data_IF_954681186233
#
_entry.id   IF_954681186233
#
_cell.length_a   1.000
_cell.length_b   1.000
_cell.length_c   1.000
_cell.angle_alpha   90.00
_cell.angle_beta   90.00
_cell.angle_gamma   90.00
#
_symmetry.space_group_name_H-M   'P 1'
#
loop_
_entity.id
_entity.type
_entity.pdbx_description
1 polymer ?
#
# COMPACT_ATOMS: atom_id res chain seq x y z
N UNK A 1 -7.34 -0.76 -14.34
CA UNK A 1 -7.44 0.09 -12.98
C UNK A 1 -7.22 1.37 -12.25
N UNK A 2 -7.22 1.67 -10.99
CA UNK A 2 -7.11 3.04 -10.38
C UNK A 2 -5.86 2.93 -10.06
N UNK A 3 -5.19 3.96 -9.90
CA UNK A 3 -4.12 4.14 -9.39
C UNK A 3 -4.34 5.88 -8.26
N UNK A 4 -3.95 5.33 -7.30
CA UNK A 4 -3.98 6.62 -6.11
C UNK A 4 -2.79 7.07 -5.20
N UNK A 5 -1.74 7.99 -6.33
CA UNK A 5 -0.55 8.05 -5.89
C UNK A 5 -0.63 9.08 -4.61
N UNK A 6 0.53 8.76 -3.88
CA UNK A 6 0.73 9.65 -2.62
C UNK A 6 1.59 11.42 -3.52
N UNK A 7 2.66 11.54 -2.82
CA UNK A 7 3.08 12.71 -3.20
C UNK A 7 4.20 12.57 -4.62
N UNK A 8 4.11 13.07 -5.68
CA UNK A 8 4.48 12.40 -7.06
C UNK A 8 6.47 13.26 -6.80
N UNK A 9 6.36 13.64 -6.09
CA UNK A 9 7.94 14.38 -6.24
C UNK A 9 8.26 13.37 -4.91
N UNK A 10 7.98 12.27 -4.16
CA UNK A 10 8.40 10.93 -3.56
C UNK A 10 8.91 9.93 -3.84
N UNK A 11 9.99 9.82 -3.75
CA UNK A 11 10.60 8.26 -4.42
C UNK A 11 9.91 7.08 -4.18
N UNK A 12 9.28 7.24 -3.24
CA UNK A 12 8.25 5.94 -2.44
C UNK A 12 7.09 5.91 -3.53
N UNK A 13 6.68 7.12 -3.77
CA UNK A 13 5.30 7.50 -4.46
C UNK A 13 4.98 6.80 -5.91
N UNK A 14 6.40 7.33 -6.95
CA UNK A 14 7.20 6.98 -7.95
C UNK A 14 7.24 5.30 -7.99
N UNK A 15 8.00 4.75 -7.16
CA UNK A 15 8.09 2.91 -7.04
C UNK A 15 7.09 2.20 -6.88
N UNK A 16 6.31 2.58 -5.98
CA UNK A 16 5.11 2.15 -5.69
C UNK A 16 4.42 2.09 -6.54
N UNK A 17 3.92 3.25 -7.27
CA UNK A 17 3.10 3.44 -8.58
C UNK A 17 3.54 2.32 -9.80
N UNK A 18 5.32 2.88 -9.94
CA UNK A 18 5.61 1.63 -11.27
C UNK A 18 5.67 0.62 -11.08
N UNK A 19 6.47 0.10 -9.93
CA UNK A 19 6.19 -1.03 -9.49
C UNK A 19 4.80 -2.09 -9.64
N UNK A 20 4.01 -1.87 -8.66
CA UNK A 20 2.87 -2.36 -8.98
C UNK A 20 1.98 -2.28 -9.84
N UNK A 21 1.81 -1.98 -11.20
CA UNK A 21 1.29 -1.81 -12.54
C UNK A 21 2.73 -3.01 -12.98
N UNK A 22 3.82 -2.92 -13.05
CA UNK A 22 5.14 -3.79 -13.40
C UNK A 22 5.05 -5.27 -13.20
N UNK A 23 4.71 -5.19 -11.67
CA UNK A 23 4.01 -6.61 -11.44
C UNK A 23 3.31 -7.64 -12.21
N UNK A 24 2.34 -6.62 -12.38
CA UNK A 24 0.83 -7.54 -13.39
C UNK A 24 1.70 -7.55 -14.68
N UNK A 25 2.25 -6.55 -14.95
CA UNK A 25 2.39 -6.64 -16.95
C UNK A 25 3.77 -7.65 -16.65
N UNK A 26 4.91 -7.92 -15.64
CA UNK A 26 5.78 -8.79 -15.84
C UNK A 26 4.91 -10.31 -15.54
N UNK A 27 4.06 -10.37 -14.60
CA UNK A 27 3.26 -11.93 -14.81
C UNK A 27 2.65 -12.22 -15.83
N UNK A 28 2.46 -11.07 -17.20
CA UNK A 28 1.48 -11.37 -18.63
C UNK A 28 0.05 -10.78 -18.65
N UNK A 29 -0.22 -10.09 -17.39
CA UNK A 29 -1.58 -9.38 -17.32
C UNK A 29 -1.51 -8.30 -18.60
N UNK A 30 -2.39 -8.12 -19.38
CA UNK A 30 -2.50 -6.66 -20.06
C UNK A 30 -3.53 -6.09 -18.83
N UNK A 31 -3.31 -4.73 -18.94
CA UNK A 31 -3.94 -3.86 -17.71
C UNK A 31 -4.02 -3.06 -18.27
N UNK A 32 -5.22 -1.69 -17.80
CA UNK A 32 -5.47 -0.47 -18.76
C UNK A 32 -5.47 0.72 -17.44
N UNK A 33 -5.22 1.46 -17.54
CA UNK A 33 -5.22 2.71 -16.31
C UNK A 33 -6.76 3.04 -16.90
N UNK A 34 -7.35 3.19 -15.80
CA UNK A 34 -8.79 4.29 -15.97
C UNK A 34 -8.28 5.38 -15.02
N UNK A 35 -8.14 5.50 -14.09
CA UNK A 35 -7.94 6.70 -13.45
C UNK A 35 -6.29 6.57 -13.02
N UNK A 36 -5.53 7.66 -12.77
CA UNK A 36 -4.31 7.97 -12.26
C UNK A 36 -4.65 9.13 -11.41
N UNK A 37 -4.86 9.10 -10.10
CA UNK A 37 -4.75 10.41 -9.78
C UNK A 37 -3.80 10.89 -8.20
N UNK A 38 -3.62 11.56 -7.80
CA UNK A 38 -2.78 12.21 -6.84
C UNK A 38 -3.20 12.39 -5.33
N UNK A 39 -3.93 11.22 -4.37
CA UNK A 39 -4.26 11.38 -3.12
C UNK A 39 -3.26 11.88 -1.92
N UNK A 40 -1.97 12.61 -1.93
CA UNK A 40 -1.44 13.24 -1.42
C UNK A 40 -1.30 12.66 0.13
N UNK A 41 -1.13 10.79 0.06
CA UNK A 41 -0.89 10.29 1.19
C UNK A 41 -2.37 10.14 2.45
N UNK A 42 -3.96 11.24 1.83
CA UNK A 42 -4.54 11.55 2.51
C UNK A 42 -5.87 10.84 2.17
N UNK A 43 -6.71 10.03 3.35
CA UNK A 43 -7.42 9.10 3.23
C UNK A 43 -9.32 10.04 2.44
N UNK A 44 -9.43 11.02 3.15
CA UNK A 44 -10.46 11.33 2.14
C UNK A 44 -10.27 12.01 0.69
N UNK A 45 -8.78 12.31 0.51
CA UNK A 45 -8.71 12.32 -1.00
C UNK A 45 -8.96 11.22 -2.06
N UNK A 46 -8.44 10.10 -1.26
CA UNK A 46 -8.35 9.14 -1.73
C UNK A 46 -10.17 8.23 -1.90
N UNK A 47 -10.74 8.60 -0.96
CA UNK A 47 -12.06 8.19 -0.83
C UNK A 47 -12.88 9.06 -2.34
N UNK A 48 -12.19 10.31 -1.92
CA UNK A 48 -12.99 11.22 -3.56
C UNK A 48 -12.60 10.97 -4.52
N UNK A 49 -11.52 10.60 -4.56
CA UNK A 49 -10.56 9.99 -5.81
C UNK A 49 -11.48 8.45 -6.52
N UNK A 50 -11.40 7.27 -5.55
CA UNK A 50 -11.52 6.23 -5.91
C UNK A 50 -13.65 6.37 -6.39
N UNK A 51 -14.23 6.70 -5.60
CA UNK A 51 -15.66 7.10 -5.41
C UNK A 51 -16.18 8.24 -7.00
N UNK A 52 -15.43 8.98 -7.41
CA UNK A 52 -15.40 9.33 -8.56
C UNK A 52 -15.18 8.27 -9.87
N UNK A 53 -14.15 7.69 -9.82
CA UNK A 53 -13.53 6.79 -10.78
C UNK A 53 -14.58 5.44 -10.82
N UNK A 54 -14.91 4.95 -9.59
CA UNK A 54 -16.21 4.30 -9.78
C UNK A 54 -17.97 4.62 -10.58
N UNK A 55 -18.01 5.95 -10.16
CA UNK A 55 -18.86 6.64 -10.49
C UNK A 55 -18.85 6.51 -12.34
N UNK A 56 -17.84 6.93 -12.37
CA UNK A 56 -17.44 6.74 -13.84
C UNK A 56 -17.23 6.14 -15.05
N UNK A 57 -16.63 4.99 -14.25
CA UNK A 57 -16.21 3.36 -15.15
C UNK A 57 -16.90 2.34 -14.47
N UNK A 58 -17.50 2.25 -13.50
CA UNK A 58 -18.32 1.35 -12.93
C UNK A 58 -17.73 0.33 -12.68
N UNK A 59 -18.23 -0.74 -13.30
CA UNK A 59 -17.58 -1.97 -12.86
C UNK A 59 -16.18 -2.55 -13.99
N UNK A 60 -15.95 -1.99 -14.64
CA UNK A 60 -14.72 -1.74 -15.27
C UNK A 60 -13.55 -1.70 -14.81
N UNK A 61 -13.48 -0.92 -13.78
CA UNK A 61 -12.12 -1.02 -12.43
C UNK A 61 -12.53 -2.42 -11.55
N UNK A 62 -11.41 -2.87 -11.57
CA UNK A 62 -11.10 -4.54 -11.30
C UNK A 62 -9.67 -4.11 -9.69
N UNK A 63 -8.98 -3.26 -10.35
CA UNK A 63 -8.44 -3.20 -9.25
C UNK A 63 -8.05 -1.52 -8.74
N UNK A 64 -7.45 -1.18 -7.18
CA UNK A 64 -7.33 -0.09 -6.89
C UNK A 64 -6.16 -0.29 -6.17
N UNK A 65 -5.16 0.01 -6.79
CA UNK A 65 -3.74 0.67 -6.21
C UNK A 65 -4.04 1.71 -5.56
N UNK A 66 -3.61 1.73 -4.21
CA UNK A 66 -3.09 2.84 -3.43
C UNK A 66 -1.77 3.14 -2.68
N UNK A 67 -1.18 3.82 -3.15
CA UNK A 67 0.75 3.88 -2.77
C UNK A 67 0.75 3.61 -0.83
N UNK A 68 -0.29 4.21 0.11
CA UNK A 68 -0.32 3.63 1.10
C UNK A 68 -1.58 3.18 1.64
N UNK A 69 -1.60 2.70 2.93
CA UNK A 69 -2.91 2.22 3.77
C UNK A 69 -3.89 3.44 4.04
N UNK A 70 -3.23 3.97 4.60
CA UNK A 70 -3.95 5.36 4.53
C UNK A 70 -5.23 5.71 3.50
N UNK A 71 -4.60 5.97 2.46
CA UNK A 71 -5.32 5.93 1.07
C UNK A 71 -6.58 4.64 0.71
N UNK A 72 -5.72 3.61 1.25
CA UNK A 72 -6.59 2.55 0.92
C UNK A 72 -7.54 2.44 2.10
N UNK A 73 -7.83 2.65 2.84
CA UNK A 73 -8.90 2.62 3.75
C UNK A 73 -9.42 3.48 3.66
N UNK A 74 -9.40 4.91 2.84
CA UNK A 74 -10.28 6.02 1.82
C UNK A 74 -10.88 5.00 0.53
N UNK A 75 -10.08 4.57 -0.06
CA UNK A 75 -10.38 3.71 -1.18
C UNK A 75 -11.75 2.61 -0.76
N UNK A 76 -11.37 1.92 0.46
CA UNK A 76 -12.57 0.71 0.89
C UNK A 76 -13.65 2.05 0.93
N UNK A 77 -13.64 2.77 1.70
CA UNK A 77 -15.62 3.73 2.64
C UNK A 77 -15.96 3.75 0.51
N UNK A 78 -15.20 4.45 -0.43
CA UNK A 78 -15.65 4.86 -1.44
C UNK A 78 -16.58 3.38 -2.01
N UNK A 79 -15.82 2.26 -2.10
CA UNK A 79 -15.60 1.23 -2.73
C UNK A 79 -17.44 0.03 -2.02
N UNK A 80 -17.11 -0.30 -0.95
CA UNK A 80 -18.59 -0.34 0.26
C UNK A 80 -19.82 0.81 -0.36
N UNK A 81 -19.25 2.18 -0.82
CA UNK A 81 -20.47 2.90 -0.54
C UNK A 81 -20.76 3.19 -2.02
N UNK A 82 -20.05 2.20 -2.98
CA UNK A 82 -20.78 1.91 -4.67
C UNK A 82 -21.34 0.61 -4.06
N UNK A 83 -21.05 -0.26 -3.58
CA UNK A 83 -21.98 -1.54 -3.18
C UNK A 83 -21.33 -2.51 -3.84
N UNK A 84 -19.78 -2.20 -3.55
CA UNK A 84 -18.83 -3.43 -4.35
C UNK A 84 -17.95 -3.90 -2.83
N UNK A 85 -17.52 -4.95 -3.90
CA UNK A 85 -17.05 -6.03 -2.37
C UNK A 85 -15.67 -6.58 -2.87
N UNK A 86 -14.77 -6.33 -1.91
CA UNK A 86 -13.33 -6.17 -2.32
C UNK A 86 -13.33 -8.19 -2.09
N UNK A 87 -12.63 -8.62 -3.33
CA UNK A 87 -12.45 -9.86 -3.19
C UNK A 87 -13.19 -10.86 -3.77
N UNK A 88 -14.02 -9.86 -4.26
CA UNK A 88 -15.26 -10.30 -5.23
C UNK A 88 -15.30 -9.91 -6.63
N UNK A 89 -15.64 -8.85 -6.53
CA UNK A 89 -15.84 -7.82 -8.06
C UNK A 89 -14.82 -6.93 -8.02
N UNK A 90 -13.88 -6.94 -6.97
CA UNK A 90 -12.48 -5.22 -6.84
C UNK A 90 -11.85 -6.37 -6.30
N UNK A 91 -10.23 -5.69 -6.11
CA UNK A 91 -9.46 -5.70 -5.29
C UNK A 91 -8.77 -4.69 -4.96
N UNK A 92 -8.33 -4.41 -3.70
CA UNK A 92 -7.68 -3.46 -3.29
C UNK A 92 -6.17 -3.84 -2.11
N UNK A 93 -5.45 -2.67 -2.44
CA UNK A 93 -4.14 -3.19 -2.03
C UNK A 93 -3.57 -1.72 -1.40
N UNK A 94 -2.82 -1.75 -0.61
CA UNK A 94 -2.12 -0.54 0.27
C UNK A 94 -0.63 -1.01 0.58
N UNK A 95 0.31 -0.22 0.92
CA UNK A 95 1.54 0.13 1.50
C UNK A 95 1.48 0.52 2.91
N UNK A 96 2.32 0.03 3.74
CA UNK A 96 2.64 0.10 5.32
C UNK A 96 2.12 -0.45 6.66
N UNK A 97 1.32 -1.37 6.41
CA UNK A 97 0.51 -2.40 7.34
C UNK A 97 0.21 -1.79 8.44
N UNK A 98 -0.20 -0.54 8.09
CA UNK A 98 -1.46 -0.22 9.52
C UNK A 98 -2.01 -1.03 10.06
N UNK A 99 -2.43 -1.20 11.41
CA UNK A 99 -3.10 -1.46 12.21
C UNK A 99 -4.77 -2.25 11.49
N UNK A 100 -4.99 -1.03 11.39
CA UNK A 100 -6.52 -1.17 10.77
C UNK A 100 -6.72 -1.71 9.48
N UNK A 101 -5.33 -1.43 8.29
CA UNK A 101 -5.77 -2.05 6.77
C UNK A 101 -5.50 -3.40 7.53
N UNK A 102 -4.36 -3.98 8.16
CA UNK A 102 -4.03 -5.29 8.80
C UNK A 102 -5.43 -6.02 9.33
N UNK A 103 -6.27 -5.54 9.75
CA UNK A 103 -7.69 -5.98 10.55
C UNK A 103 -8.34 -6.22 9.48
N UNK A 104 -8.89 -5.18 8.59
CA UNK A 104 -9.27 -5.44 7.25
C UNK A 104 -8.90 -6.31 6.23
N UNK A 105 -7.68 -6.63 5.58
CA UNK A 105 -6.66 -7.11 5.60
C UNK A 105 -6.84 -8.86 5.67
N UNK A 106 -7.02 -9.05 7.56
CA UNK A 106 -7.76 -10.46 8.14
C UNK A 106 -9.33 -10.87 8.06
N UNK A 107 -10.06 -9.45 7.63
CA UNK A 107 -11.39 -9.67 7.77
C UNK A 107 -11.41 -9.87 6.02
N UNK A 108 -10.78 -9.76 5.38
CA UNK A 108 -11.36 -9.96 3.71
C UNK A 108 -11.93 -8.54 2.92
N UNK A 109 -11.66 -7.43 3.56
CA UNK A 109 -12.57 -6.02 2.87
C UNK A 109 -11.35 -5.76 2.56
N UNK A 110 -9.93 -6.31 2.74
CA UNK A 110 -8.63 -5.35 1.94
C UNK A 110 -8.02 -6.89 1.14
N UNK A 111 -7.53 -6.45 0.19
CA UNK A 111 -6.60 -7.79 -0.47
C UNK A 111 -5.47 -7.91 0.48
N UNK A 112 -4.59 -6.81 0.32
CA UNK A 112 -3.18 -7.48 1.19
C UNK A 112 -2.78 -5.89 0.94
N UNK A 113 -1.59 -5.49 1.81
CA UNK A 113 -0.82 -4.44 1.97
C UNK A 113 0.81 -4.83 2.33
N UNK A 114 2.00 -3.73 2.25
CA UNK A 114 2.97 -4.54 2.16
C UNK A 114 3.81 -3.91 3.34
N UNK A 115 4.04 -4.57 4.38
CA UNK A 115 4.51 -4.32 5.87
C UNK A 115 5.86 -3.86 5.49
N UNK A 116 6.12 -2.17 5.79
CA UNK A 116 7.18 -1.42 5.97
C UNK A 116 8.06 -1.13 6.84
N UNK A 117 8.54 -2.55 7.02
CA UNK A 117 9.49 -2.56 8.80
C UNK A 117 10.12 -1.58 9.38
N UNK A 118 9.21 -0.30 9.87
CA UNK A 118 9.44 0.62 10.53
C UNK A 118 10.79 0.22 12.14
N UNK A 119 10.49 -0.75 11.88
CA UNK A 119 11.13 -1.18 14.00
C UNK A 119 12.51 -1.88 12.60
N UNK A 120 12.64 -2.65 12.48
CA UNK A 120 13.88 -3.00 11.52
C UNK A 120 14.73 -1.70 11.03
N UNK A 121 14.24 -0.82 10.29
CA UNK A 121 14.70 0.60 10.07
C UNK A 121 15.12 1.28 11.39
N UNK A 122 14.28 1.71 12.20
CA UNK A 122 14.71 2.49 13.63
C UNK A 122 15.79 2.10 14.31
N UNK A 123 15.77 0.35 14.25
CA UNK A 123 16.87 -0.39 15.30
C UNK A 123 17.84 0.32 14.23
N UNK A 124 17.83 -0.75 13.45
CA UNK A 124 18.89 0.27 11.96
C UNK A 124 19.78 0.92 12.16
N UNK A 125 19.29 2.04 12.58
CA UNK A 125 19.81 3.42 12.23
C UNK A 125 20.25 3.80 13.22
N UNK A 126 19.48 3.08 14.82
CA UNK A 126 20.01 3.40 16.26
C UNK A 126 21.51 2.88 16.41
N UNK A 127 21.65 1.82 15.96
CA UNK A 127 22.52 0.63 15.94
C UNK A 127 23.93 1.62 15.43
N UNK A 128 23.74 1.65 14.12
CA UNK A 128 24.37 2.12 13.21
C UNK A 128 25.05 3.49 13.34
N UNK A 129 24.21 4.00 14.16
CA UNK A 129 24.24 6.02 14.84
C UNK A 129 25.06 5.20 15.86
N UNK A 130 25.10 4.55 16.92
CA UNK A 130 26.12 4.12 18.32
C UNK A 130 27.46 3.83 17.37
N UNK A 131 27.41 2.98 17.04
CA UNK A 131 28.66 2.58 15.93
C UNK A 131 29.60 3.02 15.68
N UNK A 132 28.90 4.42 14.88
CA UNK A 132 30.03 5.48 14.04
C UNK A 132 30.22 6.72 15.69
N UNK A 133 29.36 6.40 16.42
CA UNK A 133 30.05 7.24 18.01
C UNK A 133 31.38 6.60 18.40
N UNK A 134 31.25 5.30 18.43
CA UNK A 134 32.15 4.46 19.41
C UNK A 134 33.62 4.20 18.12
N UNK A 135 33.32 4.67 16.85
CA UNK A 135 34.45 4.71 15.88
C UNK A 135 34.76 3.48 15.24
N UNK A 136 33.37 2.64 15.76
CA UNK A 136 33.19 1.54 14.91
C UNK A 136 32.95 1.96 13.32
N UNK A 137 33.18 0.75 12.74
CA UNK A 137 32.90 0.72 10.73
C UNK A 137 31.38 0.22 10.71
N UNK A 138 31.17 0.99 9.97
CA UNK A 138 29.14 0.89 9.42
C UNK A 138 29.66 -0.11 7.92
N UNK A 139 28.69 -0.76 7.83
CA UNK A 139 28.35 -1.49 6.24
C UNK A 139 28.17 0.10 5.02
N UNK A 140 28.19 -0.05 4.28
CA UNK A 140 27.87 1.21 3.51
C UNK A 140 25.82 1.19 3.10
N UNK A 141 25.72 -0.33 3.05
CA UNK A 141 23.81 -0.01 3.20
C UNK A 141 23.82 -1.19 4.22
N UNK A 142 22.30 -0.96 4.62
CA UNK A 142 22.07 -1.68 5.53
C UNK A 142 20.26 -1.79 5.41
N UNK A 143 20.04 -2.50 4.59
CA UNK A 143 19.17 -3.04 3.86
C UNK A 143 18.04 -3.57 5.24
N UNK A 144 16.05 -3.39 4.78
CA UNK A 144 15.56 -3.63 5.35
C UNK A 144 14.49 -4.13 4.42
N UNK A 145 13.84 -5.59 4.94
CA UNK A 145 12.88 -5.86 3.67
C UNK A 145 11.31 -5.42 3.82
N UNK A 146 11.06 -5.39 3.08
CA UNK A 146 9.68 -5.15 3.00
C UNK A 146 8.74 -5.98 2.53
N UNK A 147 7.60 -6.68 3.79
CA UNK A 147 6.77 -8.12 3.71
C UNK A 147 5.55 -8.05 3.23
N UNK A 148 4.88 -8.46 2.24
CA UNK A 148 4.14 -9.21 1.90
C UNK A 148 3.00 -9.58 2.45
N UNK A 149 1.80 -8.58 3.03
CA UNK A 149 1.09 -9.06 4.03
C UNK A 149 -0.78 -9.05 3.28
N UNK A 150 -0.87 -10.69 3.66
CA UNK A 150 -2.05 -11.59 2.79
C UNK A 150 -3.06 -11.59 4.19
N UNK A 151 -4.13 -12.21 4.18
CA UNK A 151 -4.67 -13.22 4.95
C UNK A 151 -3.78 -14.34 5.70
N UNK A 152 -2.96 -14.85 4.80
CA UNK A 152 -2.55 -15.80 5.51
C UNK A 152 -0.96 -15.49 6.60
N UNK A 153 -0.62 -14.26 6.70
CA UNK A 153 0.12 -13.72 7.58
C UNK A 153 -0.20 -12.48 8.52
N UNK A 154 -1.19 -11.76 7.71
CA UNK A 154 -1.45 -10.83 8.81
C UNK A 154 -1.55 -10.47 9.74
N UNK A 155 -2.50 -11.46 10.23
CA UNK A 155 -2.39 -11.56 12.07
C UNK A 155 -1.11 -11.58 12.99
N UNK A 156 0.04 -12.39 11.88
CA UNK A 156 1.54 -12.40 12.85
C UNK A 156 1.95 -11.05 12.30
N UNK A 157 1.94 -10.18 11.33
CA UNK A 157 1.95 -9.05 11.39
C UNK A 157 1.35 -7.48 12.26
N UNK A 158 0.48 -7.70 12.43
CA UNK A 158 -0.35 -7.50 13.32
C UNK A 158 0.11 -7.51 14.90
N UNK A 159 0.38 -8.58 14.99
CA UNK A 159 0.70 -8.96 16.35
C UNK A 159 1.65 -8.11 16.64
N UNK A 160 3.30 -8.19 15.58
CA UNK A 160 4.30 -7.45 16.12
C UNK A 160 4.10 -5.72 15.94
N UNK A 161 3.06 -5.14 15.27
CA UNK A 161 2.80 -3.95 15.11
C UNK A 161 1.69 -2.94 16.06
N UNK A 162 1.24 -4.29 17.29
CA UNK A 162 0.75 -4.01 18.35
C UNK A 162 1.41 -3.83 19.84
#
# INVERSE_FOLDING_TARGET
YIMVEGDPENVDAQYRTEFSVKALTDAGWEVECLSDQVGNWQQDQAQSIVANALGQYGNDNEVVFCNNDAMALGALQAIEAAGRTVGTDIYLVGVDALSEALEDVIAGTMTGTVFNDHFSQSHSAADAAIRFLKGEANEYYIGCDYVKATQANAQEILDMVK
#
